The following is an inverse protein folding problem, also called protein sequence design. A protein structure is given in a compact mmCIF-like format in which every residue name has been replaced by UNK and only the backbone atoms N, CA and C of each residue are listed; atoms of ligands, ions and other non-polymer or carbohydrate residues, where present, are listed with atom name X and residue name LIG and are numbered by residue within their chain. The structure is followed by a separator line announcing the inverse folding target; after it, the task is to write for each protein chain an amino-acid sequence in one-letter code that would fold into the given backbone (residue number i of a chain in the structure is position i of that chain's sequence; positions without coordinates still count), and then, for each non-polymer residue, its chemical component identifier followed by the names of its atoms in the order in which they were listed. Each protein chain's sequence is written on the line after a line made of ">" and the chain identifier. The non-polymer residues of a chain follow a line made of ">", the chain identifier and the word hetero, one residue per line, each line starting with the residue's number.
data_IF_848745728700
#
_entry.id   IF_848745728700
#
_cell.length_a   1.000
_cell.length_b   1.000
_cell.length_c   1.000
_cell.angle_alpha   90.00
_cell.angle_beta   90.00
_cell.angle_gamma   90.00
#
_symmetry.space_group_name_H-M   'P 1'
#
loop_
_entity.id
_entity.type
_entity.pdbx_description
1 polymer ?
#
# COMPACT_ATOMS: atom_id res chain seq x y z
N UNK A 1 27.08 18.16 -3.85
CA UNK A 1 26.22 19.29 -4.32
C UNK A 1 25.69 19.15 -5.60
N UNK A 2 23.79 19.10 -5.54
CA UNK A 2 23.68 19.12 -7.08
C UNK A 2 24.02 20.65 -7.75
N UNK A 3 24.55 20.26 -8.79
CA UNK A 3 24.17 21.34 -9.72
C UNK A 3 23.08 21.94 -10.19
N UNK A 4 23.38 23.70 -10.54
CA UNK A 4 22.02 24.19 -10.87
C UNK A 4 21.56 23.75 -12.42
N UNK A 5 20.32 23.30 -12.33
CA UNK A 5 19.94 22.44 -14.03
C UNK A 5 19.33 21.34 -12.96
N UNK A 6 20.01 20.83 -12.11
CA UNK A 6 19.07 19.13 -11.25
C UNK A 6 17.75 18.87 -11.45
N UNK A 7 16.93 20.21 -11.17
CA UNK A 7 15.27 20.05 -11.44
C UNK A 7 15.13 20.30 -12.28
N UNK A 8 15.77 20.47 -13.37
CA UNK A 8 15.07 20.55 -14.58
C UNK A 8 14.63 19.62 -15.42
N UNK A 9 13.18 19.72 -16.07
CA UNK A 9 12.69 18.61 -17.16
C UNK A 9 12.95 18.86 -18.11
N UNK A 10 13.18 17.95 -18.58
CA UNK A 10 12.67 17.96 -20.40
C UNK A 10 11.11 17.92 -20.23
N UNK A 11 10.48 18.54 -21.22
CA UNK A 11 9.14 18.10 -22.09
C UNK A 11 9.19 16.41 -22.20
N UNK A 12 8.34 15.87 -21.62
CA UNK A 12 7.89 14.52 -21.59
C UNK A 12 7.27 13.91 -23.19
N UNK A 13 7.40 13.57 -24.34
CA UNK A 13 7.02 13.47 -25.40
C UNK A 13 5.53 12.40 -25.44
N UNK A 14 4.52 12.80 -25.50
CA UNK A 14 3.32 12.21 -25.29
C UNK A 14 3.91 10.72 -26.12
N UNK A 15 3.46 9.87 -25.36
CA UNK A 15 4.06 8.02 -25.36
C UNK A 15 2.60 8.08 -26.32
N UNK A 16 3.14 7.95 -27.55
CA UNK A 16 2.35 7.66 -28.88
C UNK A 16 2.20 5.97 -29.49
N UNK A 17 2.94 5.22 -28.10
CA UNK A 17 2.90 3.92 -28.28
C UNK A 17 1.62 3.76 -27.84
N UNK A 18 0.37 4.13 -27.87
CA UNK A 18 -1.25 3.86 -27.38
C UNK A 18 -1.30 2.17 -28.31
N UNK A 19 -0.87 1.07 -27.97
CA UNK A 19 -1.43 -0.47 -27.38
C UNK A 19 -2.95 0.56 -27.41
N UNK A 20 -3.93 0.26 -28.07
CA UNK A 20 -5.31 0.83 -27.71
C UNK A 20 -5.93 0.03 -26.92
N UNK A 21 -5.64 0.47 -25.90
CA UNK A 21 -6.58 0.26 -24.73
C UNK A 21 -7.91 0.90 -24.93
N UNK A 22 -8.36 0.48 -25.61
CA UNK A 22 -10.12 0.62 -25.46
C UNK A 22 -10.21 1.27 -23.79
N UNK A 23 -10.86 2.59 -23.91
CA UNK A 23 -11.16 2.93 -23.20
C UNK A 23 -12.54 2.39 -22.70
N UNK A 24 -12.75 1.47 -21.28
CA UNK A 24 -13.45 1.21 -21.29
C UNK A 24 -14.02 2.16 -20.52
N UNK A 25 -15.26 2.67 -20.75
CA UNK A 25 -15.75 3.75 -19.76
C UNK A 25 -16.84 3.31 -18.84
N UNK A 26 -16.42 3.22 -17.73
CA UNK A 26 -16.85 1.89 -16.70
C UNK A 26 -17.90 3.14 -16.32
N UNK A 27 -19.23 2.74 -15.75
CA UNK A 27 -20.44 3.72 -15.51
C UNK A 27 -20.55 3.83 -13.96
N UNK A 28 -19.71 2.55 -13.32
CA UNK A 28 -20.03 2.61 -12.16
C UNK A 28 -18.55 1.92 -11.46
N UNK A 29 -18.19 2.10 -10.04
CA UNK A 29 -17.13 1.27 -9.78
C UNK A 29 -17.20 -0.34 -9.65
N UNK A 30 -18.65 -1.11 -9.98
CA UNK A 30 -19.26 -2.33 -9.45
C UNK A 30 -18.56 -2.77 -10.76
N UNK A 31 -18.70 -2.14 -12.16
CA UNK A 31 -18.74 -2.71 -13.53
C UNK A 31 -17.13 -2.97 -13.66
N UNK A 32 -16.39 -1.45 -13.40
CA UNK A 32 -14.92 -1.58 -13.33
C UNK A 32 -14.29 -2.83 -12.54
N UNK A 33 -15.04 -3.53 -11.47
CA UNK A 33 -14.63 -4.28 -10.59
C UNK A 33 -15.42 -6.10 -11.47
N UNK A 34 -16.24 -5.76 -12.44
CA UNK A 34 -16.57 -7.31 -13.46
C UNK A 34 -15.56 -7.91 -13.71
N UNK A 35 -15.42 -9.28 -13.09
CA UNK A 35 -14.44 -10.62 -13.31
C UNK A 35 -13.17 -10.25 -13.37
N UNK A 36 -12.87 -9.16 -11.84
CA UNK A 36 -11.73 -9.30 -11.20
C UNK A 36 -12.04 -10.11 -9.63
N UNK A 37 -11.77 -10.66 -9.13
CA UNK A 37 -12.04 -10.94 -7.63
C UNK A 37 -12.57 -10.56 -6.71
N UNK A 38 -13.00 -9.48 -6.67
CA UNK A 38 -13.48 -8.36 -6.17
C UNK A 38 -14.71 -8.77 -5.17
N UNK A 39 -15.44 -9.14 -5.79
CA UNK A 39 -16.77 -9.77 -5.28
C UNK A 39 -17.20 -10.55 -4.35
N UNK A 40 -15.74 -10.71 -4.13
CA UNK A 40 -15.54 -11.52 -2.55
C UNK A 40 -14.81 -10.91 -1.26
N UNK A 41 -15.02 -9.36 -1.33
CA UNK A 41 -14.37 -9.04 -0.24
C UNK A 41 -15.29 -8.80 0.58
N UNK A 42 -15.76 -8.91 2.07
CA UNK A 42 -16.24 -7.83 2.35
C UNK A 42 -16.38 -6.91 2.75
N UNK A 43 -17.24 -5.53 2.88
CA UNK A 43 -17.05 -4.46 3.01
C UNK A 43 -16.40 -3.84 4.41
N UNK A 44 -16.02 -2.74 4.49
CA UNK A 44 -15.13 -2.46 5.76
C UNK A 44 -16.39 -2.74 7.25
N UNK A 45 -15.79 -2.75 8.20
CA UNK A 45 -16.89 -3.34 9.33
C UNK A 45 -17.81 -4.53 9.54
N UNK A 46 -17.54 -4.94 8.13
CA UNK A 46 -18.14 -6.60 8.14
C UNK A 46 -17.06 -7.52 8.37
N UNK A 47 -17.93 -8.83 9.43
CA UNK A 47 -16.52 -10.35 9.82
C UNK A 47 -15.78 -10.41 8.32
N UNK A 48 -14.66 -10.78 8.13
CA UNK A 48 -14.22 -11.20 7.41
C UNK A 48 -14.29 -12.72 7.53
N UNK A 49 -14.37 -13.56 6.35
CA UNK A 49 -14.43 -14.78 6.75
C UNK A 49 -13.76 -15.78 7.09
N UNK A 50 -13.41 -17.40 6.88
CA UNK A 50 -12.06 -17.93 7.36
C UNK A 50 -10.80 -18.00 6.28
N UNK A 51 -11.01 -17.54 4.70
CA UNK A 51 -10.17 -17.30 4.44
C UNK A 51 -9.27 -16.27 3.99
N UNK A 52 -9.78 -15.18 5.32
CA UNK A 52 -8.44 -14.22 5.46
C UNK A 52 -7.74 -15.39 6.71
N UNK A 53 -7.18 -14.29 6.46
CA UNK A 53 -5.53 -14.26 7.98
C UNK A 53 -5.40 -13.21 8.56
N UNK A 54 -5.87 -12.90 9.90
CA UNK A 54 -5.84 -11.61 10.39
C UNK A 54 -4.59 -12.00 11.28
N UNK A 55 -3.73 -10.67 11.37
CA UNK A 55 -2.34 -10.72 11.89
C UNK A 55 -2.72 -9.59 12.88
N UNK A 56 -2.23 -9.29 14.13
CA UNK A 56 -2.18 -8.19 15.31
C UNK A 56 -1.69 -7.82 15.54
N UNK A 57 -0.61 -7.02 15.91
CA UNK A 57 0.46 -6.64 16.36
C UNK A 57 0.74 -5.26 16.29
N UNK A 58 2.11 -4.60 16.99
CA UNK A 58 2.87 -3.18 16.60
C UNK A 58 3.47 -3.05 15.71
N UNK A 59 3.29 -2.73 14.60
CA UNK A 59 4.01 -2.11 13.56
C UNK A 59 4.42 -0.83 13.72
N UNK A 60 5.43 -1.03 12.99
CA UNK A 60 6.52 0.00 12.86
C UNK A 60 5.91 0.59 11.08
N UNK A 61 5.75 -0.12 10.37
CA UNK A 61 5.18 0.07 9.30
C UNK A 61 4.39 -1.20 8.23
N UNK A 62 3.26 -0.46 7.73
CA UNK A 62 2.89 -1.41 6.71
C UNK A 62 2.59 -0.97 5.60
N UNK A 63 3.20 -1.47 4.09
CA UNK A 63 3.02 -0.78 3.20
C UNK A 63 2.78 -2.34 1.91
N UNK A 64 1.18 -1.82 0.84
CA UNK A 64 1.00 -2.58 0.00
C UNK A 64 1.70 -1.89 -1.04
N UNK A 65 2.38 -2.77 -1.84
CA UNK A 65 3.04 -2.52 -3.28
C UNK A 65 2.53 -3.75 -4.48
N UNK A 66 2.78 -3.15 -5.87
CA UNK A 66 2.42 -3.67 -6.59
C UNK A 66 3.43 -3.21 -7.56
N UNK A 67 4.11 -2.18 -7.46
CA UNK A 67 5.34 -1.83 -8.14
C UNK A 67 6.61 -2.24 -7.61
N UNK A 68 7.62 -2.35 -8.49
CA UNK A 68 8.96 -2.82 -7.76
C UNK A 68 9.80 -1.91 -7.51
N UNK A 69 9.15 -0.56 -7.35
CA UNK A 69 9.76 0.47 -6.85
C UNK A 69 8.80 1.43 -6.06
N UNK A 70 9.21 2.13 -5.36
CA UNK A 70 8.57 3.30 -4.33
C UNK A 70 8.41 5.02 -4.84
N UNK A 71 9.27 4.99 -5.84
CA UNK A 71 9.51 5.96 -6.44
C UNK A 71 10.93 5.89 -7.55
N UNK A 72 10.99 6.86 -8.53
CA UNK A 72 11.74 6.92 -9.43
C UNK A 72 13.78 5.78 -8.93
N UNK A 73 14.04 6.31 -7.56
CA UNK A 73 15.03 5.83 -7.36
C UNK A 73 15.34 5.01 -6.48
N UNK A 74 13.61 4.43 -5.85
CA UNK A 74 13.84 3.82 -4.64
C UNK A 74 13.70 2.43 -4.99
N UNK A 75 14.12 1.56 -5.66
CA UNK A 75 13.83 -0.19 -5.57
C UNK A 75 13.56 -0.74 -4.20
N UNK A 76 12.39 -1.26 -4.45
CA UNK A 76 11.92 -1.55 -2.80
C UNK A 76 11.66 -3.02 -3.33
N UNK A 77 10.83 -3.74 -4.20
CA UNK A 77 10.42 -5.15 -4.35
C UNK A 77 10.68 -5.41 -6.05
N UNK A 78 12.39 -5.77 -6.46
CA UNK A 78 12.75 -5.82 -7.56
C UNK A 78 12.07 -7.23 -8.25
N UNK A 79 11.33 -8.02 -7.67
CA UNK A 79 10.77 -9.30 -8.23
C UNK A 79 9.31 -8.31 -8.50
N UNK A 80 8.92 -7.84 -8.05
CA UNK A 80 7.63 -7.59 -8.21
C UNK A 80 7.37 -7.06 -9.91
N UNK A 81 5.75 -7.12 -9.93
CA UNK A 81 5.52 -7.08 -11.41
C UNK A 81 4.24 -6.63 -11.92
N UNK A 82 4.31 -5.57 -12.60
CA UNK A 82 2.59 -5.38 -13.04
C UNK A 82 1.76 -5.63 -13.42
N UNK A 83 2.36 -7.04 -14.49
CA UNK A 83 1.34 -8.06 -14.79
C UNK A 83 0.58 -8.75 -13.84
N UNK A 84 1.16 -9.19 -12.76
CA UNK A 84 0.92 -10.16 -11.81
C UNK A 84 -0.35 -9.78 -10.75
N UNK A 85 -1.49 -10.74 -10.80
CA UNK A 85 -2.60 -10.12 -9.48
C UNK A 85 -2.24 -10.28 -8.26
N UNK A 86 -1.07 -10.70 -7.98
CA UNK A 86 -0.27 -10.67 -6.29
C UNK A 86 -0.17 -8.98 -6.31
N UNK A 87 -0.34 -9.00 -4.84
CA UNK A 87 0.12 -7.53 -4.48
C UNK A 87 1.08 -8.51 -3.30
N UNK A 88 2.01 -7.37 -2.61
CA UNK A 88 3.17 -7.38 -1.42
C UNK A 88 2.62 -6.75 -0.54
N UNK A 89 2.28 -7.62 1.00
CA UNK A 89 2.12 -6.49 2.31
C UNK A 89 3.34 -6.82 2.83
N UNK A 90 4.13 -5.42 2.93
CA UNK A 90 5.63 -5.77 3.54
C UNK A 90 4.93 -4.63 5.09
N UNK A 91 5.88 -6.18 5.84
CA UNK A 91 5.14 -5.17 7.50
C UNK A 91 6.61 -5.20 8.39
N UNK A 92 6.70 -4.20 9.01
CA UNK A 92 7.87 -3.92 10.06
C UNK A 92 7.34 -4.48 11.54
N UNK A 93 7.73 -5.26 11.89
CA UNK A 93 7.21 -5.67 13.25
C UNK A 93 8.20 -5.20 14.54
N UNK A 94 7.10 -4.52 15.12
CA UNK A 94 8.11 -3.28 16.32
C UNK A 94 8.83 -4.18 17.36
N UNK A 95 8.39 -5.47 17.62
CA UNK A 95 8.83 -6.21 18.45
C UNK A 95 10.36 -6.93 18.15
N UNK A 96 10.35 -6.73 16.49
CA UNK A 96 12.06 -7.14 16.06
C UNK A 96 12.94 -5.89 16.03
N UNK A 97 12.42 -4.73 15.92
CA UNK A 97 13.07 -3.56 16.24
C UNK A 97 13.69 -3.50 17.63
N UNK A 98 15.27 -3.84 17.75
CA UNK A 98 15.94 -3.71 18.84
C UNK A 98 16.59 -2.48 19.23
N UNK A 99 17.12 -1.89 17.94
CA UNK A 99 17.18 -0.24 17.79
C UNK A 99 17.07 -0.01 16.83
N UNK A 100 16.95 1.41 16.50
CA UNK A 100 16.31 2.74 15.78
C UNK A 100 17.52 2.36 14.27
N UNK A 101 18.42 2.04 14.74
CA UNK A 101 19.28 1.74 13.22
C UNK A 101 19.10 0.66 12.78
N UNK A 102 17.80 -0.12 12.98
CA UNK A 102 17.93 -1.10 11.72
C UNK A 102 16.62 -0.30 10.64
N UNK A 103 16.03 0.29 11.26
CA UNK A 103 15.35 0.85 10.61
C UNK A 103 15.76 1.75 9.56
N UNK A 104 16.84 2.33 9.86
CA UNK A 104 18.12 3.18 9.24
C UNK A 104 18.72 2.36 7.80
N UNK A 105 19.10 0.99 9.09
CA UNK A 105 19.81 -0.43 7.72
C UNK A 105 18.79 -0.35 6.49
N UNK A 106 17.46 -0.83 6.71
CA UNK A 106 16.77 -0.99 5.18
C UNK A 106 16.76 -0.42 4.48
N UNK A 107 16.52 1.22 4.99
CA UNK A 107 16.58 2.10 4.00
C UNK A 107 18.14 2.22 3.18
N UNK A 108 19.08 2.43 4.17
CA UNK A 108 19.99 2.19 3.34
C UNK A 108 20.92 1.19 2.48
N UNK A 109 20.08 -0.13 2.66
CA UNK A 109 20.14 -1.31 1.69
C UNK A 109 19.51 -1.20 0.92
N UNK A 110 18.67 -0.54 0.52
CA UNK A 110 17.26 -0.47 -0.77
C UNK A 110 17.72 -0.63 -2.12
N UNK A 111 18.63 -0.33 -2.25
CA UNK A 111 19.64 -0.14 -3.54
C UNK A 111 20.20 -1.33 -3.81
N UNK A 112 20.88 -2.10 -2.62
CA UNK A 112 21.32 -3.29 -3.43
C UNK A 112 20.58 -4.51 -3.41
N UNK A 113 19.01 -4.20 -2.43
CA UNK A 113 17.79 -4.84 -2.38
C UNK A 113 18.27 -6.13 -0.84
N UNK A 114 19.13 -5.88 -0.15
CA UNK A 114 19.59 -6.57 1.21
C UNK A 114 18.67 -6.03 1.90
N UNK A 115 17.42 -5.45 2.05
CA UNK A 115 17.12 -4.73 3.26
C UNK A 115 15.58 -5.87 3.05
N UNK A 116 15.48 -6.83 2.14
CA UNK A 116 14.15 -7.92 1.86
C UNK A 116 14.77 -9.25 2.56
N UNK A 117 16.60 -8.89 3.01
CA UNK A 117 16.43 -10.08 4.00
C UNK A 117 16.88 -9.82 5.66
N UNK A 118 16.53 -8.61 5.97
CA UNK A 118 16.67 -7.97 7.54
C UNK A 118 15.46 -8.64 7.97
N UNK A 119 15.83 -8.94 8.76
CA UNK A 119 15.14 -10.14 10.31
C UNK A 119 13.71 -9.21 10.38
N UNK A 120 13.71 -8.08 10.78
CA UNK A 120 12.74 -7.02 11.00
C UNK A 120 11.60 -6.80 9.88
N UNK A 121 11.83 -7.08 8.54
CA UNK A 121 11.13 -7.08 7.53
C UNK A 121 10.52 -8.25 7.12
N UNK A 122 9.18 -8.59 7.22
CA UNK A 122 8.00 -9.74 6.35
C UNK A 122 7.38 -8.96 4.90
N UNK A 123 7.45 -9.63 3.96
CA UNK A 123 6.92 -9.63 2.73
C UNK A 123 6.16 -10.67 2.66
N UNK A 124 4.49 -10.40 2.43
CA UNK A 124 3.61 -11.54 2.41
C UNK A 124 2.99 -11.64 1.15
N UNK A 125 2.90 -12.00 0.12
CA UNK A 125 2.04 -12.14 -0.64
C UNK A 125 0.58 -12.09 -0.41
N UNK A 126 -0.18 -11.27 -1.13
CA UNK A 126 -1.25 -11.20 -1.17
C UNK A 126 -2.32 -11.05 -1.92
N UNK A 127 -3.49 -11.50 -2.18
CA UNK A 127 -4.77 -11.15 -3.11
C UNK A 127 -5.69 -10.01 -3.23
N UNK A 128 -5.44 -9.74 -1.44
CA UNK A 128 -6.39 -8.66 -0.75
C UNK A 128 -5.60 -8.60 0.50
N UNK A 129 -5.78 -7.02 1.07
CA UNK A 129 -5.44 -6.26 2.17
C UNK A 129 -6.53 -5.73 2.95
N UNK A 130 -6.93 -6.16 4.36
CA UNK A 130 -7.47 -4.93 4.98
C UNK A 130 -6.90 -5.01 6.11
N UNK A 131 -6.42 -2.96 6.42
CA UNK A 131 -5.48 -2.47 7.52
C UNK A 131 -6.57 -2.03 7.98
N UNK A 132 -6.75 -1.92 9.97
CA UNK A 132 -7.20 -1.33 10.08
C UNK A 132 -6.70 -1.23 11.61
N UNK A 133 -6.32 0.25 11.83
CA UNK A 133 -5.60 1.14 12.79
C UNK A 133 -6.29 1.22 14.25
N UNK A 134 -5.68 0.43 15.20
CA UNK A 134 -6.35 -0.08 16.75
C UNK A 134 -6.32 1.73 17.08
N UNK A 135 -5.30 2.67 17.18
CA UNK A 135 -5.21 3.75 17.20
C UNK A 135 -5.53 4.98 16.23
N UNK A 136 -6.11 6.06 17.00
CA UNK A 136 -7.23 7.00 16.00
C UNK A 136 -5.81 7.87 15.61
N UNK A 137 -4.27 7.53 16.18
CA UNK A 137 -3.09 8.17 15.10
C UNK A 137 -2.45 6.99 14.55
N UNK A 138 -1.72 7.82 13.57
CA UNK A 138 -1.10 6.93 12.57
C UNK A 138 -1.09 7.87 10.87
N UNK A 139 -0.17 7.85 10.00
CA UNK A 139 -0.14 8.62 8.69
C UNK A 139 -0.13 7.40 7.78
N UNK A 140 -1.17 7.33 6.48
CA UNK A 140 -0.42 6.51 5.53
C UNK A 140 -0.78 7.54 4.22
N UNK A 141 -0.53 7.02 3.05
CA UNK A 141 -0.47 7.68 1.81
C UNK A 141 -1.09 6.77 1.26
N UNK A 142 -1.80 7.06 -0.15
CA UNK A 142 -2.26 6.48 -1.62
C UNK A 142 -1.45 6.71 -2.41
N UNK A 143 -0.18 6.18 -3.16
CA UNK A 143 0.38 6.91 -4.03
C UNK A 143 1.01 8.37 -4.36
N UNK A 144 1.33 8.27 -2.55
CA UNK A 144 1.98 9.13 -1.93
C UNK A 144 1.16 10.76 -1.40
N UNK A 145 -0.33 9.87 -1.75
CA UNK A 145 -1.12 11.48 -1.41
C UNK A 145 -1.56 10.84 -0.07
N UNK A 146 -1.56 12.12 1.11
CA UNK A 146 -1.63 11.53 2.62
C UNK A 146 -2.88 11.57 2.71
N UNK A 147 -3.42 10.61 3.83
CA UNK A 147 -4.76 10.48 3.66
C UNK A 147 -5.11 10.59 5.51
N UNK A 148 -6.39 10.67 6.11
CA UNK A 148 -6.93 10.85 7.29
C UNK A 148 -5.87 9.96 8.21
N UNK A 149 -5.05 9.90 9.32
CA UNK A 149 -5.44 9.30 10.58
C UNK A 149 -6.16 8.27 10.67
N UNK A 150 -5.72 7.19 11.09
CA UNK A 150 -7.15 6.48 11.94
C UNK A 150 -8.09 5.84 11.04
N UNK A 151 -7.76 5.65 9.76
CA UNK A 151 -9.31 5.51 9.04
C UNK A 151 -9.00 4.00 8.16
N UNK A 152 -9.99 2.66 8.72
CA UNK A 152 -9.27 1.90 7.91
C UNK A 152 -9.60 1.96 6.40
N UNK A 153 -8.53 0.78 6.02
CA UNK A 153 -8.84 0.50 4.18
C UNK A 153 -8.71 -0.18 3.54
N UNK A 154 -9.13 -1.22 2.39
CA UNK A 154 -8.65 -2.33 2.01
C UNK A 154 -8.36 -1.63 0.57
N UNK A 155 -7.36 -2.62 0.30
CA UNK A 155 -6.18 -2.91 -0.85
C UNK A 155 -6.40 -4.40 -2.01
N UNK A 156 -7.17 -4.25 -3.10
CA UNK A 156 -7.69 -5.05 -4.08
C UNK A 156 -7.14 -5.34 -5.50
N UNK A 157 -6.23 -6.11 -6.05
CA UNK A 157 -6.16 -5.65 -7.53
C UNK A 157 -7.50 -5.95 -8.46
N UNK A 158 -7.16 -5.07 -9.14
CA UNK A 158 -8.07 -4.70 -10.65
C UNK A 158 -7.31 -5.50 -11.78
N UNK A 159 -8.12 -5.38 -13.02
CA UNK A 159 -7.64 -5.94 -14.39
C UNK A 159 -6.29 -4.93 -14.30
N UNK A 160 -6.19 -4.31 -14.01
CA UNK A 160 -5.18 -2.93 -14.34
C UNK A 160 -4.14 -2.26 -13.52
N UNK A 161 -4.69 -2.73 -11.88
CA UNK A 161 -3.85 -1.86 -11.18
C UNK A 161 -4.39 -2.29 -10.04
N UNK A 162 -3.96 -2.36 -8.59
CA UNK A 162 -4.39 -2.21 -7.56
C UNK A 162 -5.17 -0.72 -7.29
N UNK A 163 -6.31 -1.27 -6.76
CA UNK A 163 -7.80 -0.08 -5.88
C UNK A 163 -7.74 -0.53 -4.79
N UNK A 164 -7.76 1.14 -4.02
CA UNK A 164 -7.95 0.95 -2.71
C UNK A 164 -9.26 1.05 -2.37
N UNK A 165 -10.32 0.48 -1.95
CA UNK A 165 -11.74 0.20 -1.49
C UNK A 165 -11.82 0.81 -0.21
N UNK A 166 -12.89 1.78 -0.04
CA UNK A 166 -13.42 1.73 1.42
C UNK A 166 -12.70 2.68 2.36
N UNK A 167 -12.96 3.98 2.85
CA UNK A 167 -12.19 4.13 4.16
C UNK A 167 -13.52 3.98 4.96
N UNK A 168 -13.34 3.71 6.16
CA UNK A 168 -14.17 3.79 7.50
C UNK A 168 -13.22 4.88 8.51
N UNK A 169 -13.95 5.57 9.15
CA UNK A 169 -13.24 6.78 10.20
C UNK A 169 -13.48 5.88 11.73
N UNK A 170 -12.46 5.55 12.45
CA UNK A 170 -12.56 4.76 13.81
C UNK A 170 -13.26 5.74 14.59
N UNK A 171 -14.90 5.94 14.37
CA UNK A 171 -15.41 7.26 15.77
C UNK A 171 -15.33 6.41 17.21
N UNK A 172 -14.34 7.58 18.29
CA UNK A 172 -14.42 6.96 19.63
C UNK A 172 -15.78 7.55 19.84
N UNK A 173 -16.54 7.37 20.79
CA UNK A 173 -17.35 8.55 21.68
C UNK A 173 -16.86 9.27 22.80
N UNK A 174 -17.09 10.82 22.71
CA UNK A 174 -16.58 11.81 23.07
C UNK A 174 -17.16 11.46 24.70
N UNK A 175 -15.60 11.42 25.42
CA UNK A 175 -16.49 11.17 26.98
C UNK A 175 -16.45 12.72 27.14
N UNK A 176 -17.98 12.95 27.70
CA UNK A 176 -18.38 14.50 28.00
C UNK A 176 -18.08 14.15 29.37
N UNK A 177 -16.79 14.58 29.92
CA UNK A 177 -16.03 15.12 31.10
C UNK A 177 -17.35 15.81 31.57
N UNK A 178 -18.00 15.61 32.23
CA UNK A 178 -19.02 16.36 33.09
C UNK A 178 -18.01 17.24 34.20
N UNK A 179 -17.88 17.90 34.11
CA UNK A 179 -17.91 19.02 35.28
C UNK A 179 -18.80 19.85 35.49
#
# INVERSE_FOLDING_TARGET
>A
MFGAGHFGYEEVDQATGLEKLEKEHFSSLEESLEGTSLMSVPPLGQPLDEKWQTVEGDWVMANVSTLSHLGSDVPFLPSARLDEATMYLTVIDWNTVKTRFHVAHLFIFMESSKHLAHPCMQIIPVKAVRVEPMTSSGYFAIDGEPCKSGSSFQVVPSKYCATVIGREEVSHPENKSSR
#
